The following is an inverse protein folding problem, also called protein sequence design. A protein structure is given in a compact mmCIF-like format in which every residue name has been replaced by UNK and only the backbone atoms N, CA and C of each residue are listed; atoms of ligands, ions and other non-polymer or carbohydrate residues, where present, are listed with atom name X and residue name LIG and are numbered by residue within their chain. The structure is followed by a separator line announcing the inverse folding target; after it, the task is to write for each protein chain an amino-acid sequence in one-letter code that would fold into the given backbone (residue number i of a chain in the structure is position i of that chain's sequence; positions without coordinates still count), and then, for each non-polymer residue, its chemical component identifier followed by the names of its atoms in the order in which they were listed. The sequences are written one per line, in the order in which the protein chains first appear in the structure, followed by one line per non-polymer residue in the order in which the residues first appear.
data_IF_753444419416
#
_entry.id   IF_753444419416
#
_cell.length_a   1.000
_cell.length_b   1.000
_cell.length_c   1.000
_cell.angle_alpha   90.00
_cell.angle_beta   90.00
_cell.angle_gamma   90.00
#
_symmetry.space_group_name_H-M   'P 1'
#
loop_
_entity.id
_entity.type
_entity.pdbx_description
1 polymer ?
#
# COMPACT_ATOMS: atom_id res chain seq x y z
N UNK A 1 -7.82 -17.18 5.68
CA UNK A 1 -8.57 -17.98 5.66
C UNK A 1 -9.39 -18.32 7.23
N UNK A 2 -8.27 -18.71 8.08
CA UNK A 2 -8.98 -18.95 9.89
C UNK A 2 -9.07 -17.55 10.48
N UNK A 3 -9.23 -16.37 10.22
CA UNK A 3 -9.77 -15.26 10.35
C UNK A 3 -11.55 -15.24 10.37
N UNK A 4 -11.49 -15.59 8.76
CA UNK A 4 -13.44 -15.95 8.55
C UNK A 4 -13.46 -16.90 9.06
N UNK A 5 -12.99 -18.05 8.69
CA UNK A 5 -13.39 -18.89 9.72
C UNK A 5 -14.47 -18.86 11.37
N UNK A 6 -13.09 -18.12 11.84
CA UNK A 6 -13.21 -17.87 13.43
C UNK A 6 -14.46 -16.95 13.69
N UNK A 7 -14.16 -15.62 12.03
CA UNK A 7 -15.83 -14.82 12.65
C UNK A 7 -16.75 -15.57 12.30
N UNK A 8 -16.95 -16.32 11.55
CA UNK A 8 -18.22 -17.29 11.12
C UNK A 8 -18.61 -17.58 12.16
N UNK A 9 -17.55 -18.36 13.01
CA UNK A 9 -17.77 -19.38 14.01
C UNK A 9 -18.48 -18.79 15.03
N UNK A 10 -18.05 -17.36 15.34
CA UNK A 10 -18.18 -16.69 16.69
C UNK A 10 -19.56 -15.84 16.33
N UNK A 11 -19.78 -15.08 15.47
CA UNK A 11 -20.73 -14.56 14.91
C UNK A 11 -21.83 -14.70 14.36
N UNK A 12 -21.55 -15.97 13.27
CA UNK A 12 -22.71 -16.28 12.69
C UNK A 12 -23.04 -15.83 11.35
N UNK A 13 -22.18 -14.60 11.18
CA UNK A 13 -22.34 -13.99 9.67
C UNK A 13 -21.11 -13.87 9.28
N UNK A 14 -20.90 -13.28 7.39
CA UNK A 14 -19.53 -13.31 7.05
C UNK A 14 -19.35 -12.25 6.66
N UNK A 15 -17.81 -12.26 7.32
CA UNK A 15 -16.85 -11.09 7.76
C UNK A 15 -16.77 -9.86 6.34
N UNK A 16 -16.91 -8.74 6.72
CA UNK A 16 -16.21 -8.07 5.71
C UNK A 16 -15.13 -7.36 6.04
N UNK A 17 -14.26 -7.82 4.33
CA UNK A 17 -12.97 -7.57 4.75
C UNK A 17 -12.18 -6.79 3.11
N UNK A 18 -11.25 -6.12 3.91
CA UNK A 18 -10.49 -5.69 3.11
C UNK A 18 -8.64 -5.63 2.87
N UNK A 19 -8.16 -6.43 1.71
CA UNK A 19 -6.97 -6.95 1.19
C UNK A 19 -6.38 -5.43 0.62
N UNK A 20 -5.24 -5.70 1.10
CA UNK A 20 -4.54 -5.12 -0.02
C UNK A 20 -4.12 -5.99 -0.74
N UNK A 21 -4.08 -5.50 -2.59
CA UNK A 21 -3.28 -6.25 -3.28
C UNK A 21 -2.57 -5.87 -4.28
N UNK A 22 -2.65 -4.62 -4.25
CA UNK A 22 -1.09 -3.80 -4.90
C UNK A 22 -0.73 -3.03 -4.03
N UNK A 23 0.09 -2.38 -4.18
CA UNK A 23 1.04 -0.85 -3.71
C UNK A 23 2.15 -1.44 -2.93
N UNK A 24 2.54 0.16 -1.84
CA UNK A 24 3.48 -0.27 -1.32
C UNK A 24 2.99 0.01 0.62
N UNK A 25 3.15 -1.53 0.81
CA UNK A 25 2.47 -0.95 2.30
C UNK A 25 3.06 0.14 3.73
N UNK A 26 2.42 0.96 4.32
CA UNK A 26 3.33 1.92 5.11
C UNK A 26 3.61 0.83 6.03
N UNK A 27 5.01 1.08 6.41
CA UNK A 27 5.91 0.79 7.42
C UNK A 27 5.28 1.38 8.96
N UNK A 28 5.38 2.82 8.72
CA UNK A 28 5.64 3.96 9.61
C UNK A 28 4.97 4.80 9.29
N UNK A 29 4.31 5.63 10.31
CA UNK A 29 3.78 6.96 10.34
C UNK A 29 4.33 7.56 11.45
N UNK A 30 4.39 9.24 11.43
CA UNK A 30 5.40 9.64 12.35
C UNK A 30 4.50 11.62 12.38
N UNK A 31 4.32 12.02 13.10
CA UNK A 31 4.08 13.26 13.22
C UNK A 31 5.89 14.13 12.75
N UNK A 32 6.81 13.92 13.46
CA UNK A 32 7.84 13.69 13.52
C UNK A 32 8.47 13.78 11.90
N UNK A 33 8.82 14.47 11.35
CA UNK A 33 9.73 14.65 9.46
C UNK A 33 10.85 14.77 9.76
N UNK A 34 11.30 13.79 9.33
CA UNK A 34 12.95 13.28 9.27
C UNK A 34 13.27 14.27 8.25
N UNK A 35 12.77 14.49 7.10
CA UNK A 35 13.09 15.51 6.18
C UNK A 35 13.33 17.55 6.21
N UNK A 36 11.98 17.37 7.22
CA UNK A 36 12.70 18.68 7.87
C UNK A 36 13.74 18.85 8.98
N UNK A 37 13.49 18.02 9.36
CA UNK A 37 14.67 17.99 10.34
C UNK A 37 16.56 17.77 9.73
N UNK A 38 16.80 17.01 9.02
CA UNK A 38 18.04 16.41 8.62
C UNK A 38 18.33 17.18 7.18
N UNK A 39 17.10 17.49 6.24
CA UNK A 39 17.53 17.30 4.89
C UNK A 39 16.89 18.84 4.49
N UNK A 40 15.87 19.58 5.23
CA UNK A 40 15.63 21.20 4.91
C UNK A 40 16.84 22.28 5.69
N UNK A 41 16.99 23.00 4.88
CA UNK A 41 18.31 24.36 5.50
C UNK A 41 17.13 25.47 4.86
N UNK A 42 15.98 25.49 4.93
CA UNK A 42 15.61 26.97 4.64
C UNK A 42 14.42 26.71 5.97
N UNK A 43 13.70 28.16 6.38
CA UNK A 43 12.87 28.47 7.06
C UNK A 43 11.41 28.05 6.72
N UNK A 44 11.64 27.87 5.57
CA UNK A 44 10.11 27.10 4.91
C UNK A 44 10.35 25.72 4.24
N UNK A 45 10.09 24.43 5.13
CA UNK A 45 10.44 23.49 4.28
C UNK A 45 9.69 23.02 2.60
N UNK A 46 10.03 22.44 1.90
CA UNK A 46 9.71 22.59 0.59
C UNK A 46 10.11 21.40 0.40
N UNK A 47 10.44 20.29 0.90
CA UNK A 47 10.87 18.80 0.96
C UNK A 47 10.13 17.83 0.19
N UNK A 48 9.18 18.03 0.73
CA UNK A 48 7.65 16.76 0.61
C UNK A 48 7.20 16.48 -0.82
N UNK A 49 7.89 17.42 -1.88
CA UNK A 49 7.67 17.14 -3.06
C UNK A 49 9.01 16.17 -4.08
N UNK A 50 9.94 16.00 -3.11
CA UNK A 50 10.85 15.41 -3.82
C UNK A 50 11.33 13.75 -3.36
N UNK A 51 11.72 13.05 -4.21
CA UNK A 51 12.11 11.81 -3.56
C UNK A 51 13.28 11.54 -2.68
N UNK A 52 12.66 11.09 -1.64
CA UNK A 52 13.87 10.54 -0.73
C UNK A 52 13.78 9.25 0.14
N UNK A 53 14.64 8.36 0.39
CA UNK A 53 14.44 7.05 0.64
C UNK A 53 15.47 6.95 2.14
N UNK A 54 15.26 5.73 3.11
CA UNK A 54 16.09 5.69 4.27
C UNK A 54 16.51 4.31 3.60
N UNK A 55 17.77 3.92 3.72
CA UNK A 55 18.44 2.99 3.32
C UNK A 55 19.12 2.06 4.39
N UNK A 56 18.51 0.98 4.48
CA UNK A 56 19.30 0.12 5.56
C UNK A 56 20.48 -0.43 5.52
N UNK A 57 21.10 -1.45 6.20
CA UNK A 57 22.25 -2.07 6.13
C UNK A 57 22.55 -2.84 4.69
N UNK A 58 21.46 -3.41 4.60
CA UNK A 58 21.55 -4.03 3.15
C UNK A 58 20.94 -3.71 1.42
N UNK A 59 21.28 -2.36 1.85
CA UNK A 59 21.00 -1.37 0.70
C UNK A 59 19.34 -1.41 0.21
N UNK A 60 18.75 -2.07 0.81
CA UNK A 60 17.29 -1.66 0.53
C UNK A 60 16.27 -0.48 0.64
N UNK A 61 15.99 0.33 -0.25
CA UNK A 61 15.24 1.79 -0.26
C UNK A 61 14.25 1.88 0.21
N UNK A 62 13.52 2.41 1.24
CA UNK A 62 12.35 2.71 2.02
C UNK A 62 11.73 3.70 1.68
N UNK A 63 10.89 4.27 0.81
CA UNK A 63 10.61 5.24 0.36
C UNK A 63 10.08 5.97 1.24
N UNK A 64 10.20 7.44 1.82
CA UNK A 64 9.73 8.44 3.13
C UNK A 64 8.30 9.69 2.04
N UNK A 65 7.53 9.33 2.28
CA UNK A 65 6.56 10.11 1.54
C UNK A 65 6.26 11.08 3.14
N UNK A 66 5.69 12.59 3.07
CA UNK A 66 5.82 13.42 3.99
C UNK A 66 4.23 14.38 3.04
N UNK A 67 3.95 14.78 4.10
CA UNK A 67 2.17 15.70 3.70
C UNK A 67 1.64 16.13 4.84
N UNK A 68 1.57 17.40 4.96
CA UNK A 68 1.22 18.22 6.14
C UNK A 68 1.84 17.85 7.47
N UNK A 69 3.76 17.90 7.41
CA UNK A 69 4.30 17.19 7.75
C UNK A 69 3.99 16.59 8.81
N UNK A 70 3.72 15.11 8.24
CA UNK A 70 3.70 13.82 8.59
C UNK A 70 3.85 13.33 7.54
N UNK A 71 4.89 12.17 8.57
CA UNK A 71 5.99 11.32 7.89
C UNK A 71 5.60 9.92 7.48
N UNK A 72 5.34 9.54 6.68
CA UNK A 72 5.07 7.64 6.35
C UNK A 72 6.76 7.40 5.72
N UNK A 73 6.83 6.07 6.20
CA UNK A 73 8.08 4.74 5.38
C UNK A 73 7.28 3.96 5.07
N UNK A 74 7.25 4.17 3.58
CA UNK A 74 6.48 2.74 3.17
C UNK A 74 7.79 1.63 2.87
N UNK A 75 7.35 0.44 2.31
CA UNK A 75 8.29 -1.20 1.76
C UNK A 75 8.92 -0.54 1.09
N UNK A 76 9.95 -1.15 1.13
CA UNK A 76 10.80 -1.30 -0.18
C UNK A 76 10.13 -1.76 -1.75
N UNK A 77 9.19 -3.09 -1.26
CA UNK A 77 8.87 -3.56 -1.79
C UNK A 77 7.37 -3.48 -1.80
N UNK A 78 7.27 -3.73 -3.56
CA UNK A 78 4.99 -3.87 -3.51
C UNK A 78 4.66 -5.06 -3.10
N UNK A 79 3.15 -5.00 -2.30
CA UNK A 79 2.58 -6.12 -2.54
C UNK A 79 2.26 -6.22 -4.25
N UNK A 80 1.67 -7.28 -4.59
CA UNK A 80 1.18 -7.64 -5.94
C UNK A 80 0.48 -8.95 -6.06
N UNK A 81 -0.60 -8.74 -5.74
CA UNK A 81 -1.55 -10.26 -5.22
C UNK A 81 -2.74 -10.42 -6.15
N UNK A 82 -2.45 -9.04 -7.70
CA UNK A 82 -3.46 -9.21 -9.12
C UNK A 82 -3.82 -10.55 -9.52
N UNK A 83 -2.47 -11.44 -9.57
CA UNK A 83 -2.56 -13.01 -10.19
C UNK A 83 -3.58 -13.88 -8.67
N UNK A 84 -3.49 -13.45 -7.71
CA UNK A 84 -4.32 -13.97 -6.56
C UNK A 84 -5.76 -13.67 -6.42
N UNK A 85 -6.16 -12.93 -6.88
CA UNK A 85 -7.41 -12.11 -6.40
C UNK A 85 -8.83 -13.53 -6.75
N UNK A 86 -8.57 -14.48 -7.26
CA UNK A 86 -9.91 -15.64 -7.82
C UNK A 86 -9.24 -16.52 -6.22
N UNK A 87 -8.81 -16.61 -5.83
CA UNK A 87 -8.09 -17.21 -4.24
C UNK A 87 -8.48 -16.53 -3.20
N UNK A 88 -8.05 -15.22 -2.95
CA UNK A 88 -8.59 -14.22 -2.13
C UNK A 88 -10.43 -14.04 -2.26
N UNK A 89 -11.11 -14.75 -3.16
CA UNK A 89 -12.34 -14.44 -3.60
C UNK A 89 -12.74 -15.93 -3.22
N UNK A 90 -12.11 -16.69 -3.21
CA UNK A 90 -12.69 -18.20 -3.05
C UNK A 90 -12.56 -18.79 -1.69
N UNK A 91 -11.63 -17.78 -0.64
CA UNK A 91 -12.08 -17.87 0.46
C UNK A 91 -12.32 -16.89 1.45
N UNK A 92 -13.46 -16.02 0.47
CA UNK A 92 -14.53 -15.07 1.29
C UNK A 92 -13.42 -13.79 1.32
N UNK A 93 -13.07 -13.32 0.97
CA UNK A 93 -12.45 -11.66 0.68
C UNK A 93 -13.33 -10.76 -0.19
N UNK A 94 -14.00 -10.01 0.47
CA UNK A 94 -15.22 -8.98 -0.40
C UNK A 94 -14.47 -7.61 -0.53
N UNK A 95 -14.09 -6.79 -0.65
CA UNK A 95 -12.70 -5.77 -0.55
C UNK A 95 -11.56 -6.25 -1.18
N UNK A 96 -11.24 -5.36 -2.27
CA UNK A 96 -9.67 -5.34 -2.70
C UNK A 96 -9.24 -3.97 -2.76
N UNK A 97 -8.56 -3.64 -1.72
CA UNK A 97 -7.57 -2.45 -1.87
C UNK A 97 -6.18 -2.04 -3.00
N UNK A 98 -6.46 -1.44 -3.78
CA UNK A 98 -4.87 -0.80 -4.28
C UNK A 98 -4.72 0.77 -4.14
N UNK A 99 -3.02 1.02 -3.53
CA UNK A 99 -2.85 1.45 -3.00
C UNK A 99 -1.67 2.10 -3.86
N UNK A 100 -1.83 3.28 -4.61
CA UNK A 100 -1.18 4.09 -5.35
C UNK A 100 -0.05 5.14 -4.80
N UNK A 101 1.12 4.88 -5.34
CA UNK A 101 1.90 6.34 -4.64
C UNK A 101 2.27 7.06 -5.94
N UNK A 102 3.59 6.37 -6.89
CA UNK A 102 3.77 7.31 -7.70
C UNK A 102 3.83 6.54 -8.92
N UNK A 103 2.75 6.15 -9.47
CA UNK A 103 2.57 5.36 -10.12
C UNK A 103 1.96 6.22 -11.94
N UNK A 104 2.74 6.39 -13.10
CA UNK A 104 2.12 6.97 -14.18
C UNK A 104 1.24 6.63 -15.08
N UNK A 105 0.48 7.14 -15.45
CA UNK A 105 -0.68 6.95 -15.98
C UNK A 105 -0.74 5.72 -16.80
N UNK A 106 0.60 4.87 -17.68
CA UNK A 106 0.39 3.83 -17.94
C UNK A 106 0.35 2.62 -17.05
N UNK A 107 1.23 2.64 -15.68
CA UNK A 107 0.99 1.80 -15.33
C UNK A 107 -0.76 1.48 -14.28
N UNK A 108 -1.02 2.66 -13.92
CA UNK A 108 -2.48 2.57 -13.70
C UNK A 108 -3.46 1.99 -14.78
N UNK A 109 -3.34 2.25 -15.81
CA UNK A 109 -3.99 1.61 -16.77
C UNK A 109 -3.83 0.40 -16.85
N UNK A 110 -2.67 -0.29 -16.81
CA UNK A 110 -2.29 -2.20 -16.93
C UNK A 110 -2.63 -2.35 -15.33
N UNK A 111 -2.79 -2.28 -14.34
CA UNK A 111 -3.19 -2.60 -12.91
C UNK A 111 -4.91 -2.80 -13.30
N UNK A 112 -5.56 -1.61 -13.56
CA UNK A 112 -6.82 -2.09 -14.09
C UNK A 112 -6.89 -2.85 -15.12
N UNK A 113 -6.50 -2.78 -16.27
CA UNK A 113 -6.67 -4.02 -17.01
C UNK A 113 -6.47 -4.69 -16.62
N UNK A 114 -5.89 -5.56 -15.90
CA UNK A 114 -5.51 -6.87 -14.90
C UNK A 114 -6.52 -6.67 -14.13
N UNK A 115 -7.22 -6.39 -13.53
CA UNK A 115 -8.67 -6.46 -12.77
C UNK A 115 -10.04 -6.69 -13.60
N UNK A 116 -9.87 -5.90 -14.60
CA UNK A 116 -11.22 -6.10 -15.59
C UNK A 116 -10.92 -7.62 -16.23
N UNK A 117 -9.79 -8.02 -16.92
CA UNK A 117 -10.11 -8.94 -17.68
C UNK A 117 -10.26 -10.21 -16.70
N UNK A 118 -10.04 -9.88 -15.36
CA UNK A 118 -10.72 -11.31 -14.06
C UNK A 118 -12.08 -10.98 -13.82
N UNK A 119 -12.86 -9.81 -14.09
CA UNK A 119 -14.03 -9.41 -13.78
C UNK A 119 -15.06 -10.22 -14.96
N UNK A 120 -14.10 -10.20 -16.17
CA UNK A 120 -15.10 -10.93 -17.27
C UNK A 120 -14.84 -12.24 -17.44
N UNK A 121 -14.09 -13.09 -16.83
CA UNK A 121 -14.34 -14.69 -16.64
C UNK A 121 -15.27 -15.40 -15.46
N UNK A 122 -15.54 -13.98 -15.11
CA UNK A 122 -16.63 -14.69 -13.93
C UNK A 122 -17.91 -14.25 -14.74
#
# INVERSE_FOLDING_TARGET
ENLIKNYKNKYNEEPNLEVVIYGKPELMISKYCLLNTYVNKEKVCNECSKDYYLVDKYNKKFPIRSENCYMKILNYKDINYLDKIDKLQSIGVTNYKIILDRENIEEIKLIISALKIKENIL
#
